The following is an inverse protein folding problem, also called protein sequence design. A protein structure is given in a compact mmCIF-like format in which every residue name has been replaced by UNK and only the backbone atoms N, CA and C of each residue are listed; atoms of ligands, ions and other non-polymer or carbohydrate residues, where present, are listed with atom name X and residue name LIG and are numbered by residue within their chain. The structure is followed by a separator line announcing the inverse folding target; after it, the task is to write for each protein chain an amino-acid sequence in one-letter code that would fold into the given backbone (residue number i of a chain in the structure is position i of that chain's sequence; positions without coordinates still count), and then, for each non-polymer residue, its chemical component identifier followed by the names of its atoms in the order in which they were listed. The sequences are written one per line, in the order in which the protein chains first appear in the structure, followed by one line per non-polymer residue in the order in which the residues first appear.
data_IF_139633596813
#
_entry.id   IF_139633596813
#
_cell.length_a   1.000
_cell.length_b   1.000
_cell.length_c   1.000
_cell.angle_alpha   90.00
_cell.angle_beta   90.00
_cell.angle_gamma   90.00
#
_symmetry.space_group_name_H-M   'P 1'
#
loop_
_entity.id
_entity.type
_entity.pdbx_description
1 polymer ?
#
# COMPACT_ATOMS: atom_id res chain seq x y z
N UNK A 1 -3.62 -15.15 22.78
CA UNK A 1 -4.66 -14.44 23.03
C UNK A 1 -5.52 -15.08 21.72
N UNK A 2 -6.67 -15.45 21.60
CA UNK A 2 -7.26 -15.98 20.54
C UNK A 2 -7.97 -15.33 19.44
N UNK A 3 -8.00 -15.36 18.22
CA UNK A 3 -8.12 -14.74 17.72
C UNK A 3 -9.73 -13.76 17.28
N UNK A 4 -10.58 -14.81 17.48
CA UNK A 4 -11.76 -13.97 18.29
C UNK A 4 -11.80 -12.96 19.18
N UNK A 5 -11.16 -13.11 20.24
CA UNK A 5 -11.25 -11.93 21.36
C UNK A 5 -10.97 -11.09 20.62
N UNK A 6 -9.47 -11.15 19.52
CA UNK A 6 -9.18 -9.98 19.51
C UNK A 6 -10.26 -9.38 18.45
N UNK A 7 -10.64 -9.96 17.57
CA UNK A 7 -11.67 -9.36 16.43
C UNK A 7 -12.53 -8.73 17.41
N UNK A 8 -13.05 -9.60 18.26
CA UNK A 8 -13.98 -8.67 19.00
C UNK A 8 -13.63 -7.63 19.91
N UNK A 9 -12.32 -7.01 20.46
CA UNK A 9 -11.96 -6.08 21.01
C UNK A 9 -11.79 -4.91 19.78
N UNK A 10 -11.08 -5.58 18.29
CA UNK A 10 -11.30 -4.43 17.53
C UNK A 10 -12.29 -3.79 17.45
N UNK A 11 -13.50 -5.11 16.92
CA UNK A 11 -14.52 -4.05 16.89
C UNK A 11 -15.16 -3.27 17.52
N UNK A 12 -15.03 -3.31 19.04
CA UNK A 12 -15.64 -2.79 20.12
C UNK A 12 -14.84 -0.89 20.23
N UNK A 13 -13.88 -1.34 19.89
CA UNK A 13 -12.94 -0.05 19.66
C UNK A 13 -13.25 0.44 18.51
N UNK A 14 -13.30 0.47 17.42
CA UNK A 14 -14.00 0.93 16.56
C UNK A 14 -15.28 1.27 16.49
N UNK A 15 -16.11 1.01 17.14
CA UNK A 15 -17.45 1.05 17.39
C UNK A 15 -17.00 2.27 18.45
N UNK A 16 -16.54 2.13 19.12
CA UNK A 16 -16.35 3.34 20.21
C UNK A 16 -15.66 4.39 19.94
N UNK A 17 -14.79 4.50 18.69
CA UNK A 17 -14.54 5.79 17.96
C UNK A 17 -15.31 6.48 16.80
N UNK A 18 -16.13 5.49 16.59
CA UNK A 18 -16.82 6.28 15.05
C UNK A 18 -17.74 7.05 15.55
N UNK A 19 -17.83 8.30 15.08
CA UNK A 19 -18.82 9.61 14.37
C UNK A 19 -19.80 9.35 14.14
N UNK A 20 -19.55 8.53 12.47
CA UNK A 20 -20.95 8.33 11.71
C UNK A 20 -20.48 8.25 10.53
N UNK A 21 -21.51 8.18 9.43
CA UNK A 21 -21.12 8.27 7.75
C UNK A 21 -21.68 9.61 7.54
N UNK A 22 -20.54 10.30 6.76
CA UNK A 22 -20.90 11.50 6.32
C UNK A 22 -20.82 11.31 4.69
N UNK A 23 -21.32 12.12 3.97
CA UNK A 23 -20.35 12.64 2.37
C UNK A 23 -20.01 14.03 2.44
N UNK A 24 -18.68 14.09 2.33
CA UNK A 24 -17.32 14.65 2.27
C UNK A 24 -16.44 15.04 0.91
N UNK A 25 -16.59 16.01 0.50
CA UNK A 25 -16.13 16.91 -0.83
C UNK A 25 -14.49 16.31 -1.02
N UNK A 26 -14.38 15.57 -2.37
CA UNK A 26 -12.97 15.11 -2.56
C UNK A 26 -11.74 15.99 -2.00
N UNK A 27 -11.58 17.11 -2.85
CA UNK A 27 -10.93 18.33 -1.88
C UNK A 27 -10.04 18.18 -0.27
N UNK A 28 -11.04 17.46 0.65
CA UNK A 28 -10.82 17.42 1.89
C UNK A 28 -10.48 16.17 2.23
N UNK A 29 -10.53 15.01 1.46
CA UNK A 29 -9.22 13.95 1.40
C UNK A 29 -8.13 13.63 1.01
N UNK A 30 -8.04 13.42 2.68
CA UNK A 30 -6.06 12.96 2.59
C UNK A 30 -5.78 11.76 2.39
N UNK A 31 -5.08 11.25 1.63
CA UNK A 31 -4.41 9.99 1.47
C UNK A 31 -3.23 10.11 1.83
N UNK A 32 -2.32 10.40 2.40
CA UNK A 32 -1.00 10.69 2.98
C UNK A 32 -0.74 9.43 3.28
N UNK A 33 -1.81 9.26 4.55
CA UNK A 33 -1.42 7.71 5.38
C UNK A 33 -1.58 6.56 4.69
N UNK A 34 -2.44 6.62 4.19
CA UNK A 34 -2.81 5.45 3.02
C UNK A 34 -1.21 5.34 2.04
N UNK A 35 -0.85 6.09 1.57
CA UNK A 35 0.53 5.67 0.55
C UNK A 35 1.73 5.82 1.35
N UNK A 36 1.92 6.35 3.18
CA UNK A 36 3.01 6.31 3.88
C UNK A 36 2.75 4.40 4.10
N UNK A 37 1.79 3.94 4.67
CA UNK A 37 1.35 2.92 5.29
C UNK A 37 2.16 1.58 4.03
N UNK A 38 1.91 1.33 2.83
CA UNK A 38 2.33 0.56 1.42
C UNK A 38 3.40 1.56 0.83
N UNK A 39 4.54 1.28 1.30
CA UNK A 39 6.07 1.82 0.40
C UNK A 39 6.06 0.95 -0.50
N UNK A 40 5.18 -0.10 -1.08
CA UNK A 40 4.75 -0.56 -2.79
C UNK A 40 5.01 0.13 -3.31
N UNK A 41 3.25 1.15 -2.96
CA UNK A 41 2.63 2.07 -3.64
C UNK A 41 2.83 3.51 -3.36
N UNK A 42 3.94 3.95 -3.72
CA UNK A 42 4.43 5.45 -4.12
C UNK A 42 3.73 5.87 -4.85
N UNK A 43 2.11 5.77 -5.57
CA UNK A 43 1.36 6.54 -6.57
C UNK A 43 0.06 5.64 -6.40
N UNK A 44 -1.10 6.28 -7.21
CA UNK A 44 -1.75 5.34 -7.37
C UNK A 44 -1.38 4.74 -8.60
N UNK A 45 -2.21 3.43 -8.52
CA UNK A 45 -1.96 2.36 -9.82
C UNK A 45 -2.93 2.66 -11.01
N UNK A 46 -2.55 3.51 -11.97
CA UNK A 46 -2.90 4.12 -13.39
C UNK A 46 -4.12 3.52 -13.82
N UNK A 47 -3.14 2.07 -13.68
CA UNK A 47 -4.16 0.61 -14.53
C UNK A 47 -5.02 0.73 -13.90
N UNK A 48 -5.58 0.61 -12.39
CA UNK A 48 -6.48 0.22 -11.60
C UNK A 48 -7.67 1.25 -11.47
N UNK A 49 -7.12 2.73 -11.60
CA UNK A 49 -7.79 3.76 -11.75
C UNK A 49 -8.09 3.95 -13.15
N UNK A 50 -7.73 3.35 -14.72
CA UNK A 50 -8.86 3.67 -15.46
C UNK A 50 -9.20 2.17 -15.26
N UNK A 51 -9.37 0.95 -15.10
CA UNK A 51 -9.97 0.33 -14.59
C UNK A 51 -11.62 0.40 -14.41
N UNK A 52 -11.15 1.52 -13.03
CA UNK A 52 -12.28 1.50 -12.21
C UNK A 52 -13.21 2.47 -12.84
N UNK A 53 -12.36 3.82 -13.67
CA UNK A 53 -13.51 4.37 -14.30
C UNK A 53 -14.44 4.07 -15.18
N UNK A 54 -13.81 3.04 -16.43
CA UNK A 54 -14.60 1.89 -17.30
C UNK A 54 -15.30 1.54 -16.01
N UNK A 55 -15.39 1.15 -15.25
CA UNK A 55 -16.45 0.38 -14.07
C UNK A 55 -17.53 1.09 -13.92
N UNK A 56 -17.18 2.76 -13.60
CA UNK A 56 -17.98 3.88 -12.83
C UNK A 56 -18.76 4.34 -14.41
N UNK A 57 -18.18 4.73 -15.19
CA UNK A 57 -19.02 4.58 -16.32
C UNK A 57 -20.08 4.15 -16.92
N UNK A 58 -19.47 2.39 -16.88
CA UNK A 58 -20.76 1.45 -17.57
C UNK A 58 -21.62 1.34 -16.58
N UNK A 59 -21.87 2.21 -15.25
CA UNK A 59 -22.60 1.80 -13.98
C UNK A 59 -22.91 0.38 -13.24
N UNK A 60 -21.54 0.21 -13.21
CA UNK A 60 -21.56 -1.41 -12.72
C UNK A 60 -20.87 -0.55 -11.46
N UNK A 61 -21.50 -1.65 -10.02
CA UNK A 61 -20.92 -1.95 -9.16
C UNK A 61 -20.58 -0.78 -7.56
N UNK A 62 -21.77 0.65 -7.71
CA UNK A 62 -21.43 1.49 -7.25
C UNK A 62 -22.70 1.58 -6.58
N UNK A 63 -22.57 1.60 -5.35
CA UNK A 63 -24.07 1.65 -4.52
C UNK A 63 -23.20 2.27 -3.02
N UNK A 64 -23.39 3.50 -2.90
CA UNK A 64 -22.75 4.10 -1.72
C UNK A 64 -23.65 3.63 -0.34
N UNK A 65 -24.16 2.82 0.20
CA UNK A 65 -24.93 2.32 1.24
C UNK A 65 -23.88 1.10 1.51
N UNK A 66 -23.15 0.59 0.41
CA UNK A 66 -22.68 -0.37 0.85
C UNK A 66 -20.76 -0.27 1.87
N UNK A 67 -20.61 -0.73 2.49
CA UNK A 67 -19.87 -0.65 3.60
C UNK A 67 -18.29 -0.61 3.24
N UNK A 68 -18.28 -1.46 1.96
CA UNK A 68 -17.34 -1.77 0.81
C UNK A 68 -16.96 -0.48 -0.16
N UNK A 69 -17.99 0.22 -0.24
CA UNK A 69 -17.37 1.51 -1.13
C UNK A 69 -17.60 2.23 -0.30
N UNK A 70 -17.56 2.39 1.43
CA UNK A 70 -17.75 3.54 1.95
C UNK A 70 -15.62 3.70 2.74
N UNK A 71 -15.28 4.78 2.60
CA UNK A 71 -14.24 5.22 3.01
C UNK A 71 -13.90 5.49 4.28
N UNK A 72 -13.04 4.66 5.38
CA UNK A 72 -12.90 5.10 6.72
C UNK A 72 -11.80 5.85 6.38
N UNK A 73 -11.78 6.92 7.59
CA UNK A 73 -11.22 8.41 7.09
C UNK A 73 -11.41 8.85 9.04
N UNK A 74 -10.12 9.46 9.65
CA UNK A 74 -9.61 9.80 10.68
C UNK A 74 -10.00 11.62 10.72
N UNK A 75 -10.79 11.97 11.39
CA UNK A 75 -11.37 13.09 11.53
C UNK A 75 -10.89 13.99 13.04
N UNK A 76 -10.96 15.12 13.59
CA UNK A 76 -10.18 15.84 14.33
C UNK A 76 -11.29 16.09 15.29
N UNK A 77 -11.93 15.87 16.00
CA UNK A 77 -13.49 15.94 16.59
C UNK A 77 -13.74 17.41 17.03
N UNK A 78 -12.92 18.44 17.47
CA UNK A 78 -13.10 19.89 17.11
C UNK A 78 -13.54 19.76 15.52
N UNK A 79 -12.74 19.92 14.70
CA UNK A 79 -13.05 19.80 13.10
C UNK A 79 -14.18 19.33 13.03
N UNK A 80 -14.64 18.11 13.29
CA UNK A 80 -16.18 17.68 13.75
C UNK A 80 -16.85 18.39 13.86
N UNK A 81 -17.02 18.82 15.33
CA UNK A 81 -17.75 19.35 16.15
C UNK A 81 -18.11 20.83 15.03
N UNK A 82 -16.96 21.92 14.51
CA UNK A 82 -16.93 22.73 13.80
C UNK A 82 -17.97 22.85 12.97
N UNK A 83 -17.65 21.71 11.80
CA UNK A 83 -18.16 21.53 11.03
C UNK A 83 -19.81 21.33 10.39
N UNK A 84 -20.14 20.36 11.94
CA UNK A 84 -21.01 20.08 12.37
C UNK A 84 -22.46 21.50 12.59
N UNK A 85 -21.58 22.40 13.19
CA UNK A 85 -22.49 23.67 13.22
C UNK A 85 -22.33 24.77 12.17
N UNK A 86 -21.63 24.31 11.42
CA UNK A 86 -21.57 24.95 10.07
C UNK A 86 -22.74 24.80 8.81
N UNK A 87 -23.00 23.21 9.07
CA UNK A 87 -23.89 23.03 8.35
C UNK A 87 -25.63 23.48 8.47
N UNK A 88 -25.50 24.11 7.41
CA UNK A 88 -27.07 24.73 7.48
C UNK A 88 -28.40 24.38 7.85
N UNK A 89 -28.33 22.96 8.55
CA UNK A 89 -29.62 22.22 9.16
C UNK A 89 -29.36 21.90 10.92
N UNK A 90 -27.96 22.58 11.26
CA UNK A 90 -27.03 22.49 12.90
C UNK A 90 -27.02 20.90 12.96
N UNK A 91 -26.17 20.17 12.28
CA UNK A 91 -26.42 18.64 11.94
C UNK A 91 -25.81 18.19 13.74
N UNK A 92 -26.49 16.98 14.12
CA UNK A 92 -25.82 16.38 15.20
C UNK A 92 -24.73 15.33 15.03
N UNK A 93 -24.06 14.50 15.81
CA UNK A 93 -23.30 13.02 15.43
C UNK A 93 -24.65 12.18 15.40
N UNK A 94 -25.83 12.47 15.88
CA UNK A 94 -27.00 11.41 15.80
C UNK A 94 -27.69 11.60 14.28
N UNK A 95 -27.45 12.57 13.92
CA UNK A 95 -27.87 12.62 12.20
C UNK A 95 -26.83 12.35 11.33
N UNK A 96 -25.35 11.48 11.89
CA UNK A 96 -24.34 11.09 11.00
C UNK A 96 -24.69 9.18 11.45
N UNK A 97 -25.20 9.14 12.30
CA UNK A 97 -25.63 7.59 12.55
C UNK A 97 -26.61 6.77 11.72
N UNK A 98 -27.88 7.84 11.38
CA UNK A 98 -28.94 7.50 10.49
C UNK A 98 -28.97 6.31 8.86
N UNK A 99 -29.43 5.51 9.39
CA UNK A 99 -29.57 4.55 8.26
C UNK A 99 -30.36 4.17 7.38
N UNK A 100 -30.72 5.96 7.55
CA UNK A 100 -32.44 6.20 5.98
C UNK A 100 -31.52 6.12 4.74
N UNK A 101 -30.42 5.74 4.03
CA UNK A 101 -29.77 5.78 3.21
C UNK A 101 -29.52 7.58 3.00
N UNK A 102 -29.99 8.44 3.28
CA UNK A 102 -29.81 9.62 2.81
C UNK A 102 -28.52 9.99 3.91
N UNK A 103 -27.37 9.96 3.29
CA UNK A 103 -26.04 10.56 4.15
C UNK A 103 -26.04 12.35 4.17
N UNK A 104 -25.43 12.71 5.38
CA UNK A 104 -25.51 14.40 5.75
C UNK A 104 -23.76 14.71 4.85
N UNK A 105 -24.65 15.72 4.48
CA UNK A 105 -22.84 16.58 3.50
C UNK A 105 -22.43 17.44 4.50
N UNK A 106 -21.04 17.29 4.88
CA UNK A 106 -20.38 17.92 6.12
C UNK A 106 -19.61 18.94 5.42
N UNK A 107 -19.44 19.46 5.38
CA UNK A 107 -18.77 21.03 4.61
C UNK A 107 -17.35 21.33 5.74
N UNK A 108 -15.53 20.47 5.72
CA UNK A 108 -14.92 20.79 6.81
C UNK A 108 -13.82 22.18 6.25
N UNK A 109 -14.30 22.65 5.46
CA UNK A 109 -13.60 24.15 5.10
C UNK A 109 -12.30 23.85 3.99
N UNK A 110 -11.64 24.17 4.89
CA UNK A 110 -10.11 24.40 4.52
C UNK A 110 -9.48 22.61 5.42
N UNK A 111 -10.32 22.53 6.90
CA UNK A 111 -9.89 20.64 7.02
C UNK A 111 -9.77 19.63 5.75
N UNK A 112 -9.13 18.67 6.78
CA UNK A 112 -8.98 17.37 5.99
C UNK A 112 -9.04 16.48 6.81
N UNK A 113 -9.72 15.36 6.35
CA UNK A 113 -9.83 13.72 7.03
C UNK A 113 -8.41 12.79 6.69
N UNK A 114 -8.30 12.27 7.39
CA UNK A 114 -6.98 11.44 7.13
C UNK A 114 -7.66 10.14 6.25
N UNK A 115 -7.58 9.71 5.33
CA UNK A 115 -8.16 8.57 4.64
C UNK A 115 -7.63 7.37 4.65
N UNK A 116 -7.86 6.08 5.38
CA UNK A 116 -7.15 5.00 5.60
C UNK A 116 -6.71 4.14 4.30
N UNK A 117 -7.52 4.55 3.36
CA UNK A 117 -7.92 3.70 1.96
C UNK A 117 -8.82 4.36 1.15
N UNK A 118 -8.99 4.18 -0.17
CA UNK A 118 -10.37 4.73 -0.77
C UNK A 118 -8.97 5.79 -1.98
N UNK A 119 -8.01 5.48 -2.51
CA UNK A 119 -7.15 6.52 -3.23
C UNK A 119 -7.95 6.35 -4.91
N UNK A 120 -7.83 5.56 -5.30
CA UNK A 120 -7.79 4.95 -6.62
C UNK A 120 -9.47 5.34 -6.81
N UNK A 121 -10.72 4.89 -5.90
CA UNK A 121 -12.04 4.78 -6.40
C UNK A 121 -12.20 6.40 -6.48
N UNK A 122 -11.51 7.10 -5.28
CA UNK A 122 -11.90 8.68 -5.51
C UNK A 122 -11.40 9.43 -6.71
N UNK A 123 -9.68 8.77 -7.20
CA UNK A 123 -9.59 9.17 -8.43
C UNK A 123 -10.07 9.01 -9.83
N UNK A 124 -10.43 7.60 -9.65
CA UNK A 124 -11.26 7.36 -10.55
C UNK A 124 -12.59 8.27 -10.71
N UNK A 125 -13.41 8.30 -9.82
CA UNK A 125 -14.57 8.61 -9.55
C UNK A 125 -14.43 10.40 -9.72
N UNK A 126 -14.13 10.95 -9.45
CA UNK A 126 -12.97 11.84 -10.16
C UNK A 126 -13.22 12.49 -11.53
N UNK A 127 -12.61 11.71 -12.11
CA UNK A 127 -12.39 11.77 -14.09
C UNK A 127 -13.50 11.51 -14.50
N UNK A 128 -15.12 10.85 -13.54
CA UNK A 128 -16.19 10.22 -14.24
C UNK A 128 -17.23 10.98 -13.78
N UNK A 129 -17.21 11.39 -12.62
CA UNK A 129 -18.48 12.07 -12.37
C UNK A 129 -18.99 13.72 -12.34
N UNK A 130 -19.85 13.71 -13.91
CA UNK A 130 -20.07 15.09 -13.91
C UNK A 130 -21.06 15.59 -13.26
N UNK A 131 -21.25 15.68 -11.65
CA UNK A 131 -22.19 15.99 -10.64
C UNK A 131 -21.02 16.82 -9.94
N UNK A 132 -21.72 18.58 -10.18
CA UNK A 132 -20.71 19.48 -9.41
C UNK A 132 -19.96 19.51 -8.07
N UNK A 133 -20.67 18.59 -7.13
CA UNK A 133 -20.46 18.89 -5.77
C UNK A 133 -19.19 17.93 -5.53
N UNK A 134 -19.33 16.80 -6.42
CA UNK A 134 -17.68 15.68 -6.04
C UNK A 134 -17.20 15.38 -4.52
N UNK A 135 -17.89 14.47 -4.15
CA UNK A 135 -17.94 14.01 -2.89
C UNK A 135 -18.27 12.39 -2.56
N UNK A 136 -17.36 12.19 -1.80
CA UNK A 136 -17.38 10.74 -1.28
C UNK A 136 -18.15 10.28 0.14
N UNK A 137 -18.76 9.36 0.16
CA UNK A 137 -19.07 8.44 1.64
C UNK A 137 -18.05 7.78 2.46
N UNK A 138 -17.98 8.37 3.95
CA UNK A 138 -16.91 8.45 3.99
C UNK A 138 -17.34 8.28 5.78
N UNK A 139 -16.34 6.89 6.23
CA UNK A 139 -17.20 6.46 7.67
C UNK A 139 -16.47 6.86 8.64
N UNK A 140 -16.63 7.89 9.48
CA UNK A 140 -15.57 8.84 10.32
C UNK A 140 -15.20 8.23 11.86
N UNK A 141 -13.61 8.68 12.08
CA UNK A 141 -13.22 7.74 13.41
C UNK A 141 -12.62 8.76 13.86
N UNK A 142 -12.60 9.19 15.18
CA UNK A 142 -11.67 10.01 15.77
C UNK A 142 -10.17 9.86 15.86
N UNK A 143 -9.54 11.04 15.22
CA UNK A 143 -7.91 11.17 15.59
C UNK A 143 -7.42 11.24 17.43
N UNK A 144 -8.09 11.67 18.15
CA UNK A 144 -7.51 12.18 18.74
C UNK A 144 -7.02 11.45 20.28
N UNK A 145 -7.07 10.40 20.74
CA UNK A 145 -6.19 9.28 21.29
C UNK A 145 -6.03 8.00 21.53
N UNK A 146 -6.96 7.31 20.80
CA UNK A 146 -7.67 5.83 21.11
C UNK A 146 -7.71 4.83 20.34
N UNK A 147 -7.69 4.96 18.79
CA UNK A 147 -7.75 4.39 17.68
C UNK A 147 -6.26 3.59 17.85
N UNK A 148 -5.99 2.44 18.62
CA UNK A 148 -4.82 1.38 18.71
C UNK A 148 -4.15 1.54 16.73
N UNK A 149 -3.23 1.54 17.07
CA UNK A 149 -2.15 1.39 15.56
C UNK A 149 -2.57 0.06 14.78
N UNK A 150 -3.39 -1.03 15.52
CA UNK A 150 -3.95 -2.68 15.44
C UNK A 150 -5.48 -2.27 14.74
N UNK A 151 -6.05 -0.87 15.24
CA UNK A 151 -7.25 -0.60 14.51
C UNK A 151 -7.35 0.30 13.55
N UNK A 152 -6.47 0.75 13.65
CA UNK A 152 -6.21 1.88 12.13
C UNK A 152 -5.91 0.96 11.07
N UNK A 153 -4.97 -0.43 11.20
CA UNK A 153 -4.19 -1.10 10.16
C UNK A 153 -5.65 -2.06 9.91
N UNK A 154 -6.60 -2.32 10.95
CA UNK A 154 -7.63 -3.35 10.51
C UNK A 154 -8.34 -2.63 9.78
N UNK A 155 -8.95 -1.09 9.64
CA UNK A 155 -9.65 -0.18 8.75
C UNK A 155 -9.07 0.02 7.70
N UNK A 156 -8.07 0.12 7.34
CA UNK A 156 -7.39 0.10 6.38
C UNK A 156 -7.48 -0.98 6.04
N UNK A 157 -7.02 -2.49 5.87
CA UNK A 157 -6.91 -3.62 5.70
C UNK A 157 -8.45 -4.23 5.29
N UNK A 158 -9.77 -3.11 5.99
CA UNK A 158 -11.28 -3.85 5.51
C UNK A 158 -11.25 -4.13 4.47
N UNK A 159 -11.72 -5.17 4.20
CA UNK A 159 -11.45 -5.84 3.03
C UNK A 159 -12.95 -5.35 1.52
N UNK A 160 -12.46 -3.99 1.46
CA UNK A 160 -13.28 -3.32 0.08
C UNK A 160 -12.47 -4.04 -0.71
N UNK A 161 -13.18 -4.02 -2.12
CA UNK A 161 -12.33 -4.56 -3.57
C UNK A 161 -11.84 -3.20 -4.16
N UNK A 162 -10.81 -2.57 -3.63
CA UNK A 162 -10.07 -1.37 -4.48
C UNK A 162 -9.58 -2.08 -5.47
N UNK A 163 -8.70 -3.35 -5.35
CA UNK A 163 -8.16 -3.72 -6.55
C UNK A 163 -7.67 -5.39 -5.57
N UNK A 164 -7.72 -5.78 -6.50
CA UNK A 164 -6.32 -7.83 -6.49
C UNK A 164 -4.75 -7.33 -5.95
N UNK A 165 -4.55 -7.80 -4.56
CA UNK A 165 -3.15 -7.10 -3.91
C UNK A 165 -2.25 -8.11 -4.93
N UNK A 166 -0.92 -7.71 -5.08
CA UNK A 166 -0.53 -7.89 -5.96
C UNK A 166 0.73 -9.05 -5.53
N UNK A 167 1.27 -10.31 -6.15
CA UNK A 167 2.38 -11.09 -5.52
C UNK A 167 3.54 -10.47 -4.88
N UNK A 168 3.84 -9.38 -5.16
CA UNK A 168 4.55 -8.58 -4.21
C UNK A 168 4.29 -8.12 -2.95
N UNK A 169 3.12 -7.62 -2.98
CA UNK A 169 2.59 -6.98 -1.98
C UNK A 169 2.36 -8.29 -0.61
N UNK A 170 1.41 -9.47 -0.94
CA UNK A 170 1.68 -10.89 -0.27
C UNK A 170 2.86 -10.57 0.07
N UNK A 171 3.44 -10.97 -1.05
CA UNK A 171 5.26 -11.46 -0.15
C UNK A 171 5.68 -10.28 1.25
N UNK A 172 5.45 -8.91 0.65
CA UNK A 172 6.18 -7.60 1.48
C UNK A 172 5.15 -8.04 2.97
N UNK A 173 3.91 -7.60 2.67
CA UNK A 173 2.78 -7.75 4.22
C UNK A 173 3.28 -9.08 4.57
N UNK A 174 3.21 -10.44 4.06
CA UNK A 174 3.17 -11.55 5.13
C UNK A 174 4.66 -11.40 5.74
N UNK A 175 5.66 -11.39 5.19
CA UNK A 175 7.04 -11.40 5.37
C UNK A 175 7.22 -10.41 6.61
N UNK A 176 6.84 -8.98 6.11
CA UNK A 176 7.20 -7.80 7.33
C UNK A 176 6.04 -8.64 8.86
N UNK A 177 4.89 -9.19 8.50
CA UNK A 177 4.49 -9.64 9.78
C UNK A 177 4.90 -10.60 10.09
N UNK A 178 5.57 -11.13 9.81
CA UNK A 178 6.70 -12.05 10.28
C UNK A 178 7.89 -11.73 11.13
N UNK A 179 8.38 -10.76 10.28
CA UNK A 179 9.48 -10.05 10.91
C UNK A 179 9.06 -9.27 12.43
N UNK A 180 7.83 -8.70 12.64
CA UNK A 180 7.57 -8.02 13.51
C UNK A 180 6.89 -9.31 15.06
N UNK A 181 6.23 -10.48 14.34
CA UNK A 181 5.30 -10.76 15.65
C UNK A 181 6.32 -12.25 15.39
N UNK A 182 7.08 -12.72 14.93
CA UNK A 182 8.01 -14.33 14.79
C UNK A 182 7.40 -14.43 13.63
N UNK A 183 8.38 -16.28 13.53
CA UNK A 183 8.62 -16.91 12.26
C UNK A 183 6.99 -17.84 12.21
N UNK A 184 6.84 -18.06 11.01
CA UNK A 184 5.23 -18.60 11.09
C UNK A 184 4.55 -19.84 11.69
N UNK A 185 5.72 -20.63 12.19
CA UNK A 185 5.44 -21.47 12.69
C UNK A 185 5.62 -21.47 14.94
N UNK A 186 6.17 -20.14 14.97
CA UNK A 186 6.50 -19.27 16.14
C UNK A 186 5.51 -18.23 16.86
N UNK A 187 5.01 -17.43 15.78
CA UNK A 187 3.99 -16.13 16.02
C UNK A 187 3.27 -16.42 16.92
N UNK A 188 2.70 -15.59 18.08
CA UNK A 188 1.48 -15.68 18.59
C UNK A 188 -0.20 -15.68 18.11
N UNK A 189 0.64 -14.87 16.95
CA UNK A 189 -0.70 -14.45 15.86
C UNK A 189 -0.82 -14.58 14.06
N UNK A 190 -1.84 -15.38 13.98
CA UNK A 190 -2.04 -16.16 12.75
C UNK A 190 -2.07 -14.34 11.88
N UNK A 191 -0.86 -14.44 10.43
CA UNK A 191 -0.58 -13.97 9.67
C UNK A 191 -2.23 -13.69 8.63
N UNK A 192 -2.91 -13.01 8.65
CA UNK A 192 -4.20 -12.66 7.77
C UNK A 192 -3.99 -12.68 6.65
N UNK A 193 -2.44 -11.97 5.75
CA UNK A 193 -2.28 -12.43 4.42
C UNK A 193 -1.92 -13.64 3.95
N UNK A 194 -1.14 -14.18 5.09
CA UNK A 194 -0.96 -15.42 4.27
C UNK A 194 -2.13 -16.66 4.53
N UNK A 195 -2.88 -16.28 5.47
CA UNK A 195 -4.26 -17.28 5.56
C UNK A 195 -5.46 -16.66 4.48
N UNK A 196 -4.91 -15.74 3.77
CA UNK A 196 -5.37 -15.12 2.62
C UNK A 196 -4.90 -15.70 1.25
N UNK A 197 -3.78 -16.19 1.05
CA UNK A 197 -2.97 -16.42 0.66
C UNK A 197 -3.29 -18.10 -0.01
N UNK A 198 -2.81 -18.71 0.89
CA UNK A 198 -3.68 -20.35 1.39
C UNK A 198 -5.19 -20.52 0.77
N UNK A 199 -6.38 -19.42 0.95
CA UNK A 199 -7.18 -19.49 0.56
C UNK A 199 -7.21 -19.38 -0.87
N UNK A 200 -6.75 -18.71 -1.50
CA UNK A 200 -6.19 -18.34 -2.81
C UNK A 200 -5.16 -19.47 -3.78
N UNK A 201 -4.45 -19.80 -3.34
CA UNK A 201 -3.23 -20.87 -3.76
C UNK A 201 -2.28 -21.10 -2.30
N UNK A 202 -2.84 -22.49 -2.34
CA UNK A 202 -1.96 -23.04 -0.97
C UNK A 202 -0.51 -23.23 -1.83
N UNK A 203 -0.20 -23.49 -2.80
CA UNK A 203 0.60 -23.41 -3.33
C UNK A 203 2.06 -22.57 -3.00
N UNK A 204 1.65 -21.41 -3.44
CA UNK A 204 2.36 -20.13 -3.49
C UNK A 204 2.59 -20.25 -2.01
N UNK A 205 1.14 -20.08 -1.32
CA UNK A 205 1.89 -19.91 0.06
C UNK A 205 2.78 -21.23 1.02
N UNK A 206 2.59 -22.48 0.07
CA UNK A 206 3.56 -23.40 1.02
C UNK A 206 5.19 -22.83 0.39
N UNK A 207 5.20 -22.93 -0.58
CA UNK A 207 6.37 -22.21 -1.43
C UNK A 207 6.98 -20.90 -0.34
N UNK A 208 6.04 -19.86 -0.41
CA UNK A 208 6.14 -19.18 0.24
C UNK A 208 7.02 -19.18 1.65
N UNK A 209 6.07 -20.06 2.46
CA UNK A 209 7.06 -20.22 3.75
C UNK A 209 8.08 -21.28 3.57
N UNK A 210 7.99 -21.91 2.54
CA UNK A 210 9.29 -22.75 2.52
C UNK A 210 10.97 -21.93 2.38
N UNK A 211 10.71 -20.89 1.04
CA UNK A 211 11.57 -20.01 0.96
C UNK A 211 12.08 -18.83 2.24
N UNK A 212 10.82 -18.57 3.40
CA UNK A 212 11.30 -17.59 4.13
C UNK A 212 11.70 -18.64 5.42
N UNK A 213 11.12 -19.91 5.66
CA UNK A 213 11.93 -20.96 7.19
C UNK A 213 12.06 -21.79 6.87
N UNK A 214 12.10 -22.45 5.47
CA UNK A 214 12.01 -23.91 5.38
C UNK A 214 13.88 -24.38 5.23
N UNK A 215 14.01 -25.87 5.08
CA UNK A 215 15.55 -26.26 5.27
C UNK A 215 16.71 -25.51 4.13
N UNK A 216 15.99 -25.21 3.06
CA UNK A 216 16.44 -24.37 2.22
C UNK A 216 16.04 -22.78 1.93
N UNK A 217 15.87 -22.36 3.15
CA UNK A 217 15.92 -20.92 3.61
C UNK A 217 16.57 -20.06 2.88
N UNK A 218 15.88 -18.76 2.50
CA UNK A 218 17.07 -17.08 2.00
C UNK A 218 15.89 -16.40 3.21
N UNK A 219 15.25 -16.68 4.10
CA UNK A 219 14.52 -15.87 5.36
C UNK A 219 15.89 -14.16 5.48
N UNK A 220 16.91 -15.03 5.87
CA UNK A 220 17.81 -14.39 6.36
C UNK A 220 18.09 -12.94 5.54
N UNK A 221 18.30 -13.22 4.20
CA UNK A 221 18.68 -12.25 3.40
C UNK A 221 17.47 -11.17 2.90
N UNK A 222 16.71 -12.47 2.94
CA UNK A 222 15.05 -11.24 1.90
C UNK A 222 14.39 -10.87 3.47
N UNK A 223 14.57 -10.83 5.03
CA UNK A 223 14.83 -9.58 5.80
C UNK A 223 15.11 -8.41 5.72
N UNK A 224 16.54 -8.30 4.71
CA UNK A 224 17.07 -7.15 4.14
C UNK A 224 16.58 -6.58 3.37
N UNK A 225 15.33 -6.94 2.39
CA UNK A 225 14.68 -6.49 1.11
C UNK A 225 13.94 -5.33 2.25
N UNK A 226 13.33 -5.70 3.12
CA UNK A 226 12.63 -4.59 3.56
C UNK A 226 13.46 -3.60 4.17
N UNK A 227 14.47 -3.55 3.94
CA UNK A 227 15.33 -1.94 3.86
C UNK A 227 15.20 -1.42 2.76
N UNK A 228 14.50 -1.96 2.12
CA UNK A 228 14.71 -1.11 0.57
C UNK A 228 13.59 -1.98 -0.47
N UNK A 229 12.26 -1.40 0.25
CA UNK A 229 10.82 -1.89 -0.33
C UNK A 229 10.68 -2.16 -1.77
N UNK A 230 11.41 -1.21 -2.85
CA UNK A 230 11.36 -1.19 -3.95
C UNK A 230 11.79 -2.74 -4.63
N UNK A 231 12.66 -3.61 -3.61
CA UNK A 231 13.16 -4.85 -4.29
C UNK A 231 12.04 -6.00 -4.25
N UNK A 232 11.01 -5.77 -3.90
CA UNK A 232 9.66 -6.54 -3.60
C UNK A 232 9.21 -6.26 -4.90
N UNK A 233 9.57 -5.56 -5.95
CA UNK A 233 9.02 -5.50 -7.57
C UNK A 233 9.68 -6.72 -8.43
N UNK A 234 8.98 -7.22 -8.83
CA UNK A 234 9.08 -8.36 -10.17
C UNK A 234 8.94 -9.41 -9.37
N UNK A 235 9.14 -9.55 -7.98
CA UNK A 235 8.99 -10.95 -7.14
C UNK A 235 7.71 -11.61 -7.73
N UNK A 236 6.95 -12.45 -8.22
CA UNK A 236 6.32 -13.39 -8.26
C UNK A 236 6.27 -15.07 -7.62
N UNK A 237 4.97 -14.87 -6.67
CA UNK A 237 5.15 -15.73 -5.96
C UNK A 237 5.13 -17.26 -6.99
N UNK A 238 4.42 -17.09 -7.93
CA UNK A 238 4.91 -18.24 -9.08
C UNK A 238 5.77 -18.71 -9.26
N UNK A 239 7.16 -18.04 -9.29
CA UNK A 239 8.33 -17.95 -9.33
C UNK A 239 8.80 -19.20 -7.91
N UNK A 240 8.22 -18.97 -6.78
CA UNK A 240 8.97 -19.33 -5.70
C UNK A 240 9.06 -20.52 -5.34
N UNK A 241 8.39 -21.39 -6.07
CA UNK A 241 9.26 -23.14 -6.59
C UNK A 241 10.14 -23.70 -7.05
N UNK A 242 10.45 -22.56 -8.33
CA UNK A 242 11.55 -22.60 -9.06
C UNK A 242 12.25 -22.20 -8.31
N UNK A 243 12.55 -21.02 -7.22
CA UNK A 243 13.55 -20.21 -6.80
C UNK A 243 14.12 -21.51 -5.68
N UNK A 244 13.06 -22.39 -4.90
CA UNK A 244 13.52 -23.03 -3.95
C UNK A 244 14.06 -24.29 -4.51
N UNK A 245 13.99 -24.57 -5.98
CA UNK A 245 14.25 -26.09 -6.49
C UNK A 245 15.61 -25.30 -7.22
N UNK A 246 16.00 -24.19 -6.98
CA UNK A 246 17.60 -23.92 -7.35
C UNK A 246 18.67 -24.17 -6.56
N UNK A 247 20.12 -24.43 -6.73
CA UNK A 247 20.88 -24.95 -5.97
C UNK A 247 21.34 -23.25 -5.09
N UNK A 248 21.18 -24.10 -3.69
CA UNK A 248 21.19 -22.71 -2.46
C UNK A 248 21.66 -21.75 -2.55
N UNK A 249 23.44 -22.07 -2.99
CA UNK A 249 24.46 -21.24 -3.15
C UNK A 249 24.35 -20.27 -4.15
N UNK A 250 23.54 -20.33 -5.06
CA UNK A 250 23.43 -19.97 -6.68
C UNK A 250 22.11 -18.64 -6.03
N UNK A 251 21.28 -18.65 -5.78
CA UNK A 251 19.48 -18.72 -5.08
C UNK A 251 20.18 -17.26 -4.20
N UNK A 252 21.18 -18.01 -3.20
CA UNK A 252 21.78 -17.28 -1.96
C UNK A 252 22.53 -15.80 -2.29
N UNK A 253 23.28 -16.49 -3.74
CA UNK A 253 24.44 -15.19 -4.27
C UNK A 253 23.86 -14.46 -5.12
N UNK A 254 22.60 -14.29 -5.52
CA UNK A 254 21.52 -13.64 -6.75
C UNK A 254 20.65 -13.06 -5.71
N UNK A 255 20.39 -13.16 -4.61
CA UNK A 255 19.20 -12.68 -3.99
C UNK A 255 20.73 -11.53 -2.89
N UNK A 256 21.72 -12.00 -2.99
CA UNK A 256 22.26 -10.94 -2.53
C UNK A 256 22.61 -9.78 -3.14
N UNK A 257 23.31 -10.28 -4.49
CA UNK A 257 23.74 -9.43 -5.44
C UNK A 257 22.44 -8.46 -5.62
N UNK A 258 21.70 -8.55 -5.92
CA UNK A 258 20.57 -7.89 -6.23
C UNK A 258 20.38 -6.65 -4.80
N UNK A 259 20.49 -7.68 -3.62
CA UNK A 259 20.10 -6.44 -2.18
C UNK A 259 21.37 -5.14 -2.29
N UNK A 260 22.61 -5.78 -2.38
CA UNK A 260 23.99 -5.20 -2.39
C UNK A 260 24.26 -4.14 -3.29
N UNK A 261 23.36 -4.51 -4.38
CA UNK A 261 23.66 -3.71 -5.66
C UNK A 261 22.64 -2.30 -5.23
N UNK A 262 21.42 -2.16 -4.66
CA UNK A 262 20.71 -1.18 -4.81
C UNK A 262 21.29 -0.75 -3.20
N UNK A 263 21.57 -1.41 -2.17
CA UNK A 263 22.22 -0.76 -1.40
C UNK A 263 23.48 0.22 -1.48
N UNK A 264 24.20 -0.14 -2.69
CA UNK A 264 25.24 0.32 -2.99
C UNK A 264 24.41 1.79 -3.66
N UNK A 265 24.03 1.89 -4.88
CA UNK A 265 22.76 2.72 -5.13
C UNK A 265 22.36 3.67 -4.58
N UNK A 266 21.74 3.26 -3.28
CA UNK A 266 21.05 3.80 -2.38
C UNK A 266 22.55 5.02 -1.70
N UNK A 267 23.29 5.03 -1.78
CA UNK A 267 24.79 4.86 -0.66
C UNK A 267 24.31 4.43 0.90
N UNK A 268 24.09 3.31 0.91
CA UNK A 268 23.65 2.75 2.45
C UNK A 268 22.73 3.72 2.68
N UNK A 269 22.42 4.96 2.51
CA UNK A 269 21.31 5.57 3.57
C UNK A 269 20.20 5.02 3.55
N UNK A 270 19.55 5.45 4.72
CA UNK A 270 18.27 4.89 4.94
C UNK A 270 17.69 5.48 4.66
N UNK A 271 17.27 7.16 4.53
CA UNK A 271 16.34 7.94 3.71
C UNK A 271 16.17 7.46 2.12
N UNK A 272 17.43 7.14 1.90
CA UNK A 272 17.07 7.27 0.25
C UNK A 272 16.68 5.41 -0.23
N UNK A 273 16.84 4.89 0.71
CA UNK A 273 16.08 3.30 0.15
C UNK A 273 15.29 3.21 0.86
N UNK A 274 14.45 3.76 1.38
CA UNK A 274 12.79 3.78 1.74
C UNK A 274 12.10 5.11 1.29
N UNK A 275 12.92 6.01 0.40
CA UNK A 275 12.15 6.92 -0.87
C UNK A 275 12.30 6.66 -2.16
N UNK A 276 13.15 5.01 -2.42
CA UNK A 276 13.43 4.56 -3.55
C UNK A 276 11.94 3.85 -3.98
N UNK A 277 11.29 4.04 -5.67
CA UNK A 277 10.17 4.16 -5.71
C UNK A 277 10.25 2.32 -6.78
N UNK A 278 9.46 1.62 -6.76
CA UNK A 278 8.96 0.35 -7.21
C UNK A 278 9.22 0.66 -8.98
N UNK A 279 8.69 1.65 -9.31
CA UNK A 279 8.81 2.21 -10.72
C UNK A 279 9.94 2.08 -11.25
N UNK A 280 11.40 3.24 -10.95
CA UNK A 280 12.31 3.29 -11.00
C UNK A 280 13.02 1.95 -10.62
N UNK A 281 13.11 0.60 -9.83
CA UNK A 281 14.12 -0.67 -10.21
C UNK A 281 13.11 -1.14 -11.29
N UNK A 282 11.89 -0.28 -11.77
CA UNK A 282 11.31 -1.73 -12.74
C UNK A 282 11.85 -1.27 -13.95
N UNK A 283 11.92 -0.03 -13.64
CA UNK A 283 12.46 0.89 -15.64
C UNK A 283 13.71 0.62 -15.58
N UNK A 284 14.72 -0.02 -14.85
CA UNK A 284 15.84 0.29 -14.73
C UNK A 284 16.41 -1.12 -14.92
N UNK A 285 15.96 -2.24 -14.11
CA UNK A 285 16.07 -3.44 -14.15
C UNK A 285 16.55 -4.22 -15.51
N UNK A 286 17.65 -5.39 -15.48
CA UNK A 286 17.74 -5.55 -16.84
C UNK A 286 18.28 -4.83 -17.90
N UNK A 287 18.67 -3.28 -17.45
CA UNK A 287 19.19 -2.55 -18.47
C UNK A 287 20.75 -2.30 -18.01
N UNK A 288 21.40 -1.82 -19.67
CA UNK A 288 22.91 -1.24 -19.27
C UNK A 288 23.29 0.27 -19.22
N UNK A 289 24.17 1.02 -19.09
CA UNK A 289 24.47 2.22 -19.11
C UNK A 289 23.89 3.04 -20.18
N UNK A 290 23.83 2.67 -21.22
CA UNK A 290 23.68 2.80 -22.37
C UNK A 290 22.20 2.70 -22.97
N UNK A 291 21.41 2.17 -22.45
CA UNK A 291 19.87 1.81 -22.67
C UNK A 291 18.62 2.91 -21.97
N UNK A 292 19.30 3.09 -21.14
CA UNK A 292 18.97 4.58 -20.15
C UNK A 292 18.91 5.94 -20.58
N UNK A 293 20.40 5.94 -21.43
CA UNK A 293 20.51 6.88 -21.92
C UNK A 293 19.57 7.92 -22.55
N UNK A 294 19.08 7.12 -23.31
CA UNK A 294 17.79 7.88 -23.85
C UNK A 294 16.17 7.82 -23.46
N UNK A 295 16.11 8.01 -21.89
CA UNK A 295 14.99 7.97 -21.21
C UNK A 295 15.64 9.51 -20.35
N UNK A 296 14.46 10.86 -21.26
CA UNK A 296 15.15 11.49 -20.72
C UNK A 296 14.98 11.74 -18.72
N UNK A 297 15.89 10.84 -18.67
CA UNK A 297 15.31 10.58 -16.88
C UNK A 297 15.45 11.43 -15.87
N UNK A 298 16.14 12.34 -15.92
CA UNK A 298 16.58 13.62 -14.92
C UNK A 298 15.48 14.46 -14.92
N UNK A 299 14.68 14.26 -16.29
CA UNK A 299 14.49 15.37 -16.71
C UNK A 299 12.47 15.30 -16.90
N UNK A 300 11.52 13.91 -17.08
CA UNK A 300 10.61 13.51 -16.82
C UNK A 300 10.21 13.44 -15.70
N UNK A 301 10.85 13.47 -14.24
CA UNK A 301 10.29 13.20 -12.95
C UNK A 301 9.70 11.43 -12.84
N UNK A 302 9.43 10.72 -14.01
CA UNK A 302 9.06 9.75 -14.28
C UNK A 302 9.62 8.27 -13.45
N UNK A 303 10.77 8.16 -12.98
CA UNK A 303 11.82 7.85 -12.07
C UNK A 303 12.62 8.16 -11.54
N UNK A 304 12.70 8.03 -10.16
CA UNK A 304 13.37 8.70 -8.90
C UNK A 304 12.48 10.06 -8.43
N UNK A 305 11.27 9.97 -8.66
CA UNK A 305 9.88 10.85 -8.38
C UNK A 305 10.18 11.68 -6.54
N UNK A 306 10.74 10.55 -5.76
CA UNK A 306 10.83 10.94 -4.70
C UNK A 306 11.67 11.60 -4.20
N UNK A 307 13.00 12.14 -4.96
CA UNK A 307 14.33 12.49 -5.04
C UNK A 307 14.45 13.62 -5.84
N UNK A 308 15.04 14.90 -5.28
CA UNK A 308 15.36 15.85 -5.65
C UNK A 308 16.20 16.08 -6.75
N UNK A 309 16.35 16.92 -7.43
CA UNK A 309 17.26 17.53 -8.84
C UNK A 309 18.70 17.18 -8.24
N UNK A 310 19.31 17.35 -7.46
CA UNK A 310 20.64 16.92 -6.92
C UNK A 310 20.88 15.26 -6.57
N UNK A 311 19.88 14.74 -5.71
CA UNK A 311 20.09 13.20 -5.20
C UNK A 311 19.59 12.41 -6.40
N UNK A 312 18.69 13.10 -7.72
CA UNK A 312 18.38 12.25 -8.54
C UNK A 312 20.16 12.23 -9.88
N UNK A 313 20.64 13.21 -9.79
CA UNK A 313 21.50 13.47 -10.45
C UNK A 313 22.90 12.43 -9.75
N UNK A 314 22.62 12.28 -8.58
CA UNK A 314 23.58 11.88 -7.91
C UNK A 314 23.41 9.90 -8.07
N UNK A 315 22.23 9.35 -7.56
CA UNK A 315 21.71 8.78 -8.22
C UNK A 315 22.33 7.81 -9.58
N UNK A 316 21.75 8.75 -10.49
CA UNK A 316 21.87 8.48 -11.85
C UNK A 316 23.42 8.12 -11.96
N UNK A 317 24.23 8.90 -11.72
CA UNK A 317 25.79 9.12 -11.81
C UNK A 317 26.21 7.66 -11.17
N UNK A 318 25.86 7.19 -10.31
CA UNK A 318 26.00 6.14 -9.64
C UNK A 318 25.37 4.53 -10.54
N UNK A 319 24.25 4.99 -10.78
CA UNK A 319 23.80 3.30 -11.90
C UNK A 319 24.58 3.95 -13.15
N UNK A 320 25.09 4.63 -13.61
CA UNK A 320 25.97 4.65 -14.35
C UNK A 320 27.25 3.81 -14.76
N UNK A 321 27.69 4.57 -13.53
CA UNK A 321 29.00 3.68 -12.66
C UNK A 321 28.80 2.17 -12.55
N UNK A 322 28.28 1.63 -11.84
CA UNK A 322 27.52 0.22 -11.65
C UNK A 322 27.10 -0.54 -12.58
N UNK A 323 26.95 0.27 -13.97
CA UNK A 323 26.57 -0.41 -15.43
C UNK A 323 26.96 -0.53 -16.12
N UNK A 324 28.35 -0.10 -16.28
CA UNK A 324 29.47 0.11 -17.17
C UNK A 324 29.46 -1.21 -17.86
N UNK A 325 29.61 -2.51 -17.33
CA UNK A 325 30.08 -3.38 -17.81
C UNK A 325 29.33 -4.58 -17.89
N UNK A 326 28.12 -4.33 -17.05
CA UNK A 326 27.10 -5.18 -16.42
C UNK A 326 25.61 -4.57 -16.54
N UNK A 327 24.49 -4.93 -16.54
CA UNK A 327 22.94 -4.78 -16.39
C UNK A 327 22.55 -4.52 -15.19
N UNK A 328 21.55 -3.86 -14.61
CA UNK A 328 21.19 -4.06 -13.29
C UNK A 328 20.55 -4.74 -13.15
N UNK A 329 20.79 -5.56 -11.71
CA UNK A 329 20.16 -7.56 -11.56
C UNK A 329 18.79 -6.96 -11.14
N UNK A 330 17.97 -8.02 -11.84
CA UNK A 330 16.52 -8.19 -11.47
C UNK A 330 16.04 -9.14 -10.20
N UNK A 331 15.35 -8.89 -9.56
CA UNK A 331 14.74 -9.49 -7.98
C UNK A 331 13.79 -11.10 -8.63
N UNK A 332 14.48 -11.73 -8.82
CA UNK A 332 13.47 -13.05 -8.75
C UNK A 332 13.13 -13.32 -10.57
N UNK A 333 13.60 -13.01 -11.51
CA UNK A 333 12.78 -12.70 -13.15
C UNK A 333 14.04 -13.91 -13.59
N UNK A 334 13.83 -15.21 -13.29
CA UNK A 334 14.62 -16.04 -14.53
C UNK A 334 13.33 -16.81 -14.59
N UNK A 335 13.62 -16.14 -16.26
CA UNK A 335 13.38 -16.93 -17.52
C UNK A 335 14.46 -17.54 -18.01
#
# INVERSE_FOLDING_TARGET
MDYRTRRDRLSKEKQQYFFGIASIRFGALDFNWCRQRNPLSGSPDQKNVASLETMFRRGCDWSPEQVSHQIPALIDPALLEDSLQRAEKSLSLEDLKKEDGVFAELDLADGKVICLKGEHRVLASDATVVNRKKRWIVRLYSTETDLSEDARNDLADERASERQMTDAEYFYNITLFWLKNGDPDQGPRPNPWFAQLMRHSEGKAKDLKRLWSGPSSQGDLLRRFHEIPALFWGISLGNVGKTIAMPRQQTRNQIKRVFDFWDYICCHDVSMKLRLDMNTVKVVSGRASGAYAGLNLANSGEILRNFDTTERAAILSRLESATTDRVVPTALSIA
#
